data_IF_070839762698
#
_entry.id   IF_070839762698
#
_cell.length_a   1.000
_cell.length_b   1.000
_cell.length_c   1.000
_cell.angle_alpha   90.00
_cell.angle_beta   90.00
_cell.angle_gamma   90.00
#
_symmetry.space_group_name_H-M   'P 1'
#
loop_
_entity.id
_entity.type
_entity.pdbx_description
1 polymer ?
#
# COMPACT_ATOMS: atom_id res chain seq x y z
N UNK A 1 -49.80 -31.54 35.12
CA UNK A 1 -49.17 -31.49 33.54
C UNK A 1 -47.92 -30.22 33.79
N UNK A 2 -46.94 -30.36 34.24
CA UNK A 2 -45.89 -29.57 33.79
C UNK A 2 -45.02 -29.67 32.31
N UNK A 3 -45.88 -28.54 31.83
CA UNK A 3 -45.04 -28.78 30.19
C UNK A 3 -43.57 -28.48 30.15
N UNK A 4 -42.72 -28.95 29.79
CA UNK A 4 -41.08 -29.16 29.23
C UNK A 4 -41.39 -27.83 28.24
N UNK A 5 -41.01 -26.38 28.36
CA UNK A 5 -40.15 -25.90 27.52
C UNK A 5 -38.74 -25.75 27.36
N UNK A 6 -38.33 -26.09 26.27
CA UNK A 6 -37.11 -26.57 25.83
C UNK A 6 -36.85 -25.21 24.93
N UNK A 7 -35.71 -24.38 25.73
CA UNK A 7 -34.87 -23.19 25.43
C UNK A 7 -34.23 -23.98 24.38
N UNK A 8 -34.67 -23.85 22.64
CA UNK A 8 -33.31 -24.56 21.96
C UNK A 8 -32.42 -23.19 22.15
N UNK A 9 -31.06 -23.11 22.49
CA UNK A 9 -29.76 -21.90 22.45
C UNK A 9 -29.51 -21.47 21.17
N UNK A 10 -30.35 -20.52 20.21
CA UNK A 10 -29.89 -20.05 19.21
C UNK A 10 -28.33 -19.69 18.97
N UNK A 11 -27.44 -20.45 19.06
CA UNK A 11 -25.97 -19.91 18.62
C UNK A 11 -26.26 -19.27 17.72
N UNK A 12 -26.25 -17.93 17.99
CA UNK A 12 -25.40 -16.64 17.35
C UNK A 12 -24.35 -17.01 16.55
N UNK A 13 -23.97 -17.85 15.58
CA UNK A 13 -23.05 -17.54 14.54
C UNK A 13 -22.75 -16.35 14.21
N UNK A 14 -21.53 -15.56 15.08
CA UNK A 14 -21.42 -14.16 14.59
C UNK A 14 -20.38 -14.90 13.21
N UNK A 15 -21.02 -14.70 11.91
CA UNK A 15 -20.19 -14.43 10.98
C UNK A 15 -19.49 -13.11 10.62
N UNK A 16 -18.69 -13.20 10.90
CA UNK A 16 -17.44 -11.91 10.58
C UNK A 16 -17.25 -11.99 9.37
N UNK A 17 -18.14 -10.54 8.54
CA UNK A 17 -18.60 -10.39 7.70
C UNK A 17 -17.01 -9.78 7.20
N UNK A 18 -16.54 -9.84 6.37
CA UNK A 18 -15.13 -9.28 6.22
C UNK A 18 -15.44 -8.62 5.13
N UNK A 19 -15.37 -7.07 4.89
CA UNK A 19 -15.48 -6.59 3.66
C UNK A 19 -14.99 -6.63 2.48
N UNK A 20 -15.50 -6.44 1.47
CA UNK A 20 -14.94 -6.70 -0.01
C UNK A 20 -13.67 -5.92 -0.39
N UNK A 21 -12.92 -6.25 -1.41
CA UNK A 21 -11.40 -5.87 -1.16
C UNK A 21 -11.22 -5.26 -2.48
N UNK A 22 -10.97 -3.98 -2.43
CA UNK A 22 -9.82 -3.62 -3.29
C UNK A 22 -8.95 -3.61 -3.61
N UNK A 23 -8.22 -4.50 -4.60
CA UNK A 23 -6.79 -5.35 -5.26
C UNK A 23 -5.95 -4.23 -5.65
N UNK A 24 -5.04 -3.79 -5.44
CA UNK A 24 -4.42 -3.21 -6.62
C UNK A 24 -2.92 -4.03 -7.01
N UNK A 25 -2.69 -3.96 -8.04
CA UNK A 25 -1.36 -4.69 -8.46
C UNK A 25 0.08 -3.80 -8.63
N UNK A 26 0.83 -4.24 -8.83
CA UNK A 26 2.17 -4.30 -8.64
C UNK A 26 2.59 -3.37 -9.78
N UNK A 27 4.00 -2.90 -10.32
CA UNK A 27 4.52 -2.35 -11.50
C UNK A 27 4.86 -3.79 -11.98
N UNK A 28 5.19 -3.15 -13.85
CA UNK A 28 5.36 -4.82 -14.39
C UNK A 28 3.93 -5.65 -13.99
N UNK A 29 3.14 -5.70 -13.47
CA UNK A 29 1.87 -6.39 -13.33
C UNK A 29 0.71 -5.87 -13.81
N UNK A 30 -0.63 -6.60 -14.47
CA UNK A 30 -2.14 -5.98 -14.36
C UNK A 30 -2.65 -7.21 -13.71
N UNK A 31 -4.10 -7.28 -13.47
CA UNK A 31 -4.86 -7.99 -13.13
C UNK A 31 -4.97 -9.52 -13.72
N UNK A 32 -4.82 -9.41 -14.69
CA UNK A 32 -4.46 -10.99 -15.37
C UNK A 32 -3.40 -12.00 -15.42
N UNK A 33 -2.10 -11.00 -14.73
CA UNK A 33 -0.92 -11.58 -14.29
C UNK A 33 -1.39 -12.99 -13.39
N UNK A 34 -0.23 -13.83 -13.32
CA UNK A 34 -0.64 -15.55 -12.57
C UNK A 34 -0.54 -14.65 -10.99
N UNK A 35 0.48 -14.29 -10.68
CA UNK A 35 0.92 -13.63 -9.78
C UNK A 35 -0.70 -12.73 -8.45
N UNK A 36 -1.22 -12.21 -9.55
CA UNK A 36 -2.39 -11.08 -9.28
C UNK A 36 -3.60 -12.06 -8.57
N UNK A 37 -3.62 -12.71 -9.95
CA UNK A 37 -4.94 -14.07 -9.67
C UNK A 37 -4.57 -14.86 -8.60
N UNK A 38 -3.45 -15.71 -8.60
CA UNK A 38 -3.31 -16.33 -7.32
C UNK A 38 -3.95 -15.51 -6.00
N UNK A 39 -3.06 -14.47 -5.65
CA UNK A 39 -3.65 -13.69 -4.49
C UNK A 39 -4.95 -13.21 -4.13
N UNK A 40 -5.67 -12.70 -5.63
CA UNK A 40 -7.26 -13.20 -5.42
C UNK A 40 -7.83 -14.00 -5.01
N UNK A 41 -7.57 -15.22 -5.62
CA UNK A 41 -8.08 -16.25 -5.13
C UNK A 41 -8.06 -16.88 -3.93
N UNK A 42 -6.37 -16.67 -3.52
CA UNK A 42 -6.13 -16.67 -1.80
C UNK A 42 -7.45 -15.93 -1.04
N UNK A 43 -6.90 -14.79 -1.35
CA UNK A 43 -7.44 -13.60 -0.23
C UNK A 43 -9.23 -14.36 -0.02
N UNK A 44 -9.81 -14.40 -1.41
CA UNK A 44 -11.56 -14.90 -1.79
C UNK A 44 -11.46 -16.06 -0.69
N UNK A 45 -10.71 -16.97 -1.10
CA UNK A 45 -10.65 -18.59 -0.26
C UNK A 45 -10.91 -18.46 1.27
N UNK A 46 -9.56 -17.68 1.83
CA UNK A 46 -9.73 -17.69 3.31
C UNK A 46 -10.41 -16.07 4.17
N UNK A 47 -10.70 -15.32 3.20
CA UNK A 47 -12.16 -14.29 3.87
C UNK A 47 -12.92 -14.74 3.38
N UNK A 48 -13.32 -15.40 2.49
CA UNK A 48 -15.29 -15.80 2.11
C UNK A 48 -15.78 -14.32 1.70
N UNK A 49 -14.84 -13.58 0.95
CA UNK A 49 -15.52 -12.18 0.53
C UNK A 49 -14.97 -11.66 -0.43
N UNK A 50 -16.00 -10.74 -1.52
CA UNK A 50 -15.64 -10.50 -2.68
C UNK A 50 -14.08 -9.20 -2.76
N UNK A 51 -13.50 -9.86 -4.15
CA UNK A 51 -12.23 -9.55 -4.09
C UNK A 51 -12.17 -9.12 -5.54
N UNK A 52 -12.14 -7.74 -5.73
CA UNK A 52 -11.78 -6.80 -6.86
C UNK A 52 -10.28 -6.69 -7.51
N UNK A 53 -9.84 -7.22 -8.42
CA UNK A 53 -8.56 -6.54 -8.88
C UNK A 53 -8.56 -5.11 -10.02
N UNK A 54 -8.45 -3.94 -9.03
CA UNK A 54 -8.54 -3.04 -10.07
C UNK A 54 -7.50 -2.71 -10.84
N UNK A 55 -7.70 -3.01 -12.45
CA UNK A 55 -6.93 -2.75 -13.88
C UNK A 55 -6.76 -1.37 -14.01
N UNK A 56 -5.46 -1.26 -14.37
CA UNK A 56 -5.29 0.78 -14.29
C UNK A 56 -4.63 0.41 -15.72
N UNK A 57 -5.06 1.12 -16.28
CA UNK A 57 -4.42 1.31 -17.72
C UNK A 57 -4.87 -0.14 -18.96
N UNK A 58 -3.80 -0.39 -19.67
CA UNK A 58 -4.26 -1.29 -20.86
C UNK A 58 -3.55 -2.26 -20.34
N UNK A 59 -3.03 -2.93 -19.28
CA UNK A 59 -2.03 -3.83 -18.73
C UNK A 59 -1.09 -3.51 -17.77
N UNK A 60 0.22 -4.62 -18.01
CA UNK A 60 1.58 -4.40 -17.53
C UNK A 60 2.45 -3.39 -17.53
N UNK A 61 2.28 -2.98 -19.08
CA UNK A 61 3.28 -1.68 -19.78
C UNK A 61 2.67 -0.41 -19.10
N UNK A 62 1.33 -0.52 -19.16
CA UNK A 62 0.89 1.07 -18.34
C UNK A 62 1.45 1.18 -16.74
N UNK A 63 1.92 0.02 -16.14
CA UNK A 63 2.15 -0.02 -14.81
C UNK A 63 3.49 0.99 -14.80
N UNK A 64 4.30 1.03 -15.69
CA UNK A 64 5.62 1.75 -15.47
C UNK A 64 5.16 3.02 -16.44
N UNK A 65 4.60 3.20 -17.75
CA UNK A 65 4.66 4.28 -18.49
C UNK A 65 3.71 5.22 -18.06
N UNK A 66 3.06 4.75 -17.41
CA UNK A 66 1.74 5.78 -17.01
C UNK A 66 2.18 6.43 -15.39
N UNK A 67 2.53 7.69 -15.16
CA UNK A 67 2.68 8.14 -14.14
C UNK A 67 1.51 7.86 -12.96
N UNK A 68 2.41 8.09 -11.74
CA UNK A 68 1.39 6.71 -10.54
C UNK A 68 -0.09 7.84 -10.22
N UNK A 69 0.61 9.47 -10.20
CA UNK A 69 -0.69 10.38 -10.35
C UNK A 69 -1.93 9.93 -10.76
N UNK A 70 -1.70 9.92 -12.90
CA UNK A 70 -2.67 9.48 -13.57
C UNK A 70 -3.20 7.61 -12.97
N UNK A 71 -2.51 7.03 -12.92
CA UNK A 71 -2.75 5.45 -12.14
C UNK A 71 -4.00 5.91 -11.24
N UNK A 72 -3.23 6.61 -10.10
CA UNK A 72 -4.22 7.04 -9.01
C UNK A 72 -5.37 7.93 -9.49
N UNK A 73 -5.15 8.54 -10.03
CA UNK A 73 -7.07 9.19 -10.58
C UNK A 73 -7.64 8.39 -11.48
N UNK A 74 -7.30 7.08 -12.05
CA UNK A 74 -7.76 6.42 -12.82
C UNK A 74 -8.38 5.06 -11.73
N UNK A 75 -7.75 4.87 -10.66
CA UNK A 75 -8.01 4.03 -9.92
C UNK A 75 -9.10 4.81 -9.06
N UNK A 76 -9.55 5.82 -8.71
CA UNK A 76 -9.63 6.65 -8.02
C UNK A 76 -11.32 6.71 -8.60
N UNK A 77 -11.19 6.71 -10.01
CA UNK A 77 -12.99 6.65 -10.53
C UNK A 77 -13.30 5.55 -11.07
N UNK A 78 -12.23 4.12 -11.17
CA UNK A 78 -12.85 3.08 -10.75
C UNK A 78 -13.45 2.52 -9.83
N UNK A 79 -12.79 2.90 -8.58
CA UNK A 79 -13.37 2.59 -7.01
C UNK A 79 -14.50 3.34 -7.07
N UNK A 80 -15.16 5.04 -7.14
CA UNK A 80 -16.24 5.51 -7.35
C UNK A 80 -16.74 5.12 -7.94
N UNK A 81 -16.96 4.12 -9.09
CA UNK A 81 -18.28 3.61 -10.06
C UNK A 81 -18.48 2.24 -9.66
N UNK A 82 -17.85 1.45 -8.94
CA UNK A 82 -17.72 0.16 -8.62
C UNK A 82 -19.09 -0.21 -7.23
N UNK A 83 -20.11 -1.03 -7.70
CA UNK A 83 -21.09 -0.85 -6.89
C UNK A 83 -20.68 -1.99 -5.38
N UNK A 84 -19.82 -2.20 -5.66
CA UNK A 84 -19.42 -3.17 -4.00
C UNK A 84 -18.48 -2.15 -3.35
N UNK A 85 -17.82 -1.02 -3.87
CA UNK A 85 -17.11 0.16 -3.17
C UNK A 85 -17.83 1.00 -2.68
N UNK A 86 -19.44 1.04 -2.71
CA UNK A 86 -19.86 2.36 -2.51
C UNK A 86 -20.32 2.45 -0.79
N UNK A 87 -20.57 1.19 -0.06
CA UNK A 87 -20.21 1.54 1.32
C UNK A 87 -18.39 0.99 2.19
N UNK A 88 -19.16 0.18 3.07
CA UNK A 88 -17.34 0.24 3.95
C UNK A 88 -16.24 -1.11 2.84
N UNK A 89 -15.28 -0.99 2.85
CA UNK A 89 -14.59 -1.96 2.08
C UNK A 89 -12.89 -1.75 2.52
N UNK A 90 -12.40 -2.73 2.42
CA UNK A 90 -10.66 -3.05 2.49
C UNK A 90 -10.15 -2.61 1.27
N UNK A 91 -8.68 -2.09 1.10
CA UNK A 91 -7.98 -2.16 0.54
C UNK A 91 -6.68 -2.91 0.60
N UNK A 92 -6.36 -3.83 -0.35
CA UNK A 92 -5.38 -4.44 -0.98
C UNK A 92 -4.23 -4.06 -2.08
N UNK A 93 -3.00 -3.13 -1.13
CA UNK A 93 -1.99 -2.78 -2.65
C UNK A 93 -0.98 -4.15 -2.82
N UNK A 94 -0.47 -4.37 -3.65
CA UNK A 94 0.84 -5.14 -3.76
C UNK A 94 1.97 -3.80 -4.54
N UNK A 95 3.34 -4.07 -3.74
CA UNK A 95 4.10 -3.31 -4.40
C UNK A 95 3.48 -1.88 -4.57
N UNK A 96 4.20 -1.27 -6.04
CA UNK A 96 3.66 -0.10 -6.19
C UNK A 96 2.17 0.00 -5.80
N UNK A 97 0.91 -0.84 -6.27
CA UNK A 97 -0.29 -0.51 -5.98
C UNK A 97 -0.48 0.07 -4.58
N UNK A 98 0.50 -0.14 -3.69
CA UNK A 98 0.32 0.20 -2.02
C UNK A 98 0.13 1.73 -2.37
N UNK A 99 0.98 2.68 -3.01
CA UNK A 99 0.77 3.62 -2.90
C UNK A 99 -0.39 4.34 -3.86
N UNK A 100 -1.10 3.57 -4.77
CA UNK A 100 -2.24 4.26 -5.01
C UNK A 100 -3.18 3.86 -4.05
N UNK A 101 -3.33 2.65 -3.47
CA UNK A 101 -4.21 2.26 -2.42
C UNK A 101 -3.93 3.67 -1.27
N UNK A 102 -2.93 3.65 -0.87
CA UNK A 102 -2.70 5.40 -0.11
C UNK A 102 -3.11 6.51 -0.81
N UNK A 103 -3.30 6.79 -2.26
CA UNK A 103 -3.98 7.66 -2.68
C UNK A 103 -5.21 7.74 -2.53
N UNK A 104 -6.18 6.75 -2.71
CA UNK A 104 -7.28 6.90 -2.52
C UNK A 104 -7.97 7.18 -1.28
N UNK A 105 -7.10 6.27 -0.32
CA UNK A 105 -7.67 6.73 1.15
C UNK A 105 -7.00 8.38 1.39
N UNK A 106 -5.98 8.83 0.89
CA UNK A 106 -5.68 10.29 1.65
C UNK A 106 -6.39 11.05 0.66
N UNK A 107 -6.05 11.07 -0.69
CA UNK A 107 -6.65 11.75 -1.76
C UNK A 107 -8.04 12.23 -2.87
N UNK A 108 -8.76 10.58 -2.76
CA UNK A 108 -10.14 10.40 -3.44
C UNK A 108 -11.17 10.70 -2.69
N UNK A 109 -11.90 11.57 -3.39
CA UNK A 109 -12.82 12.43 -3.26
C UNK A 109 -13.97 11.38 -2.55
N UNK A 110 -14.82 11.88 -1.47
CA UNK A 110 -16.22 10.82 -1.28
C UNK A 110 -16.00 9.17 -0.22
N UNK A 111 -14.30 9.23 -0.09
CA UNK A 111 -13.84 7.86 0.40
C UNK A 111 -13.49 8.05 2.28
N UNK A 112 -13.89 9.07 2.37
CA UNK A 112 -13.70 8.87 4.20
C UNK A 112 -14.86 8.16 4.85
N UNK A 113 -14.38 7.43 5.81
CA UNK A 113 -14.67 6.27 6.43
C UNK A 113 -15.22 5.00 5.46
N UNK A 114 -14.95 5.13 4.31
CA UNK A 114 -15.38 4.18 3.45
C UNK A 114 -14.28 2.60 3.73
N UNK A 115 -12.65 3.48 4.01
CA UNK A 115 -11.92 2.21 3.55
C UNK A 115 -11.34 1.87 5.25
N UNK A 116 -11.89 0.61 5.53
CA UNK A 116 -11.83 0.00 6.97
C UNK A 116 -10.13 -0.39 7.32
N UNK A 117 -9.56 -0.65 6.47
CA UNK A 117 -8.16 -1.63 6.96
C UNK A 117 -7.66 -1.38 5.45
N UNK A 118 -6.42 -1.20 5.75
CA UNK A 118 -5.54 -1.10 4.61
C UNK A 118 -4.09 -2.20 4.66
N UNK A 119 -3.65 -2.60 3.99
CA UNK A 119 -2.52 -3.66 3.69
C UNK A 119 -1.72 -2.97 2.58
N UNK A 120 -0.81 -2.97 2.80
CA UNK A 120 0.79 -2.24 2.21
C UNK A 120 1.25 -3.82 2.28
N UNK A 121 1.78 -4.42 1.11
CA UNK A 121 1.97 -5.56 0.90
C UNK A 121 3.60 -5.23 0.50
N UNK A 122 4.54 -5.33 0.99
CA UNK A 122 6.12 -5.15 0.30
C UNK A 122 5.58 -3.78 -0.72
N UNK A 123 5.38 -2.70 -0.24
CA UNK A 123 5.12 -1.28 -0.41
C UNK A 123 5.90 -0.33 -0.84
N UNK A 124 6.72 0.76 -2.06
CA UNK A 124 7.96 1.75 -1.40
C UNK A 124 6.97 3.17 -0.56
N UNK A 125 6.77 2.39 0.85
CA UNK A 125 6.10 4.23 1.40
C UNK A 125 7.11 5.17 1.45
N UNK A 126 8.06 5.01 2.04
CA UNK A 126 9.09 6.35 1.92
C UNK A 126 9.69 6.85 0.77
N UNK A 127 9.49 5.96 -0.75
CA UNK A 127 9.61 5.93 -1.80
C UNK A 127 10.68 4.88 -1.96
N UNK A 128 11.73 4.49 -3.28
CA UNK A 128 12.88 4.05 -3.55
C UNK A 128 13.92 4.89 -3.62
N UNK A 129 15.75 4.68 -3.66
CA UNK A 129 16.57 5.44 -3.02
C UNK A 129 17.93 4.90 -4.54
N UNK A 130 17.50 3.68 -4.72
CA UNK A 130 18.09 3.06 -6.09
C UNK A 130 17.05 2.11 -6.48
N UNK A 131 17.73 1.74 -7.69
CA UNK A 131 16.94 0.49 -8.74
C UNK A 131 18.00 -0.59 -8.63
N UNK A 132 17.84 -1.49 -7.90
CA UNK A 132 18.54 -3.06 -8.30
C UNK A 132 18.36 -3.36 -9.80
N UNK A 133 20.04 -3.43 -10.16
CA UNK A 133 19.82 -4.23 -11.73
C UNK A 133 18.92 -4.95 -11.99
N UNK A 134 17.84 -4.54 -12.60
CA UNK A 134 17.22 -5.04 -13.46
C UNK A 134 17.40 -6.44 -14.32
N UNK A 135 16.81 -7.81 -14.34
CA UNK A 135 17.73 -8.72 -15.32
C UNK A 135 16.34 -9.49 -15.93
N UNK A 136 15.86 -8.70 -16.50
CA UNK A 136 14.45 -8.88 -17.67
C UNK A 136 14.77 -8.81 -18.82
N UNK A 137 16.25 -9.00 -19.71
CA UNK A 137 16.17 -8.59 -20.72
C UNK A 137 15.99 -7.04 -21.36
N UNK A 138 15.33 -7.52 -22.94
CA UNK A 138 15.92 -5.78 -23.23
C UNK A 138 15.13 -4.77 -22.29
N UNK A 139 14.12 -4.97 -22.23
CA UNK A 139 13.01 -4.16 -21.15
C UNK A 139 13.63 -3.90 -20.06
N UNK A 140 14.30 -4.41 -18.90
CA UNK A 140 15.18 -3.83 -18.02
C UNK A 140 16.84 -3.22 -18.87
N UNK A 141 17.01 -3.16 -19.12
CA UNK A 141 18.04 -2.82 -20.10
C UNK A 141 17.43 -1.71 -20.08
N UNK A 142 16.58 -1.41 -20.65
CA UNK A 142 15.94 0.03 -21.15
C UNK A 142 15.59 0.74 -19.95
N UNK A 143 15.34 -0.10 -18.73
CA UNK A 143 14.80 0.42 -17.67
C UNK A 143 15.86 0.83 -16.67
N UNK A 144 16.99 0.06 -17.01
CA UNK A 144 18.03 0.20 -15.74
C UNK A 144 19.01 1.54 -16.54
N UNK A 145 18.88 1.74 -18.15
CA UNK A 145 19.41 2.79 -18.83
C UNK A 145 18.27 4.48 -18.03
N UNK A 146 16.88 4.08 -18.23
CA UNK A 146 16.14 4.90 -17.48
C UNK A 146 16.59 5.61 -16.49
N UNK A 147 17.04 4.22 -15.36
CA UNK A 147 17.21 5.06 -13.85
C UNK A 147 18.81 5.23 -13.96
N UNK A 148 19.84 5.16 -14.57
CA UNK A 148 21.14 6.11 -14.90
C UNK A 148 20.18 7.47 -14.92
N UNK A 149 19.86 7.51 -16.20
CA UNK A 149 19.50 9.37 -16.19
C UNK A 149 18.74 10.13 -15.38
N UNK A 150 18.04 8.99 -14.18
CA UNK A 150 17.36 9.58 -13.24
C UNK A 150 18.39 10.09 -12.33
N UNK A 151 19.49 9.29 -12.02
CA UNK A 151 20.72 9.72 -10.86
C UNK A 151 21.52 11.00 -11.72
N UNK A 152 21.34 11.18 -12.69
CA UNK A 152 22.30 12.36 -13.14
C UNK A 152 21.41 13.33 -13.51
N UNK A 153 20.40 13.51 -13.93
CA UNK A 153 19.71 14.77 -14.85
C UNK A 153 18.42 14.88 -14.35
N UNK A 154 17.36 14.57 -13.74
CA UNK A 154 15.99 14.63 -13.31
C UNK A 154 15.16 14.59 -14.43
N UNK A 155 15.27 14.22 -15.55
CA UNK A 155 14.77 14.55 -17.04
C UNK A 155 13.02 14.54 -16.18
N UNK A 156 12.32 15.78 -16.81
CA UNK A 156 11.51 16.39 -16.62
C UNK A 156 10.39 15.15 -17.40
N UNK A 157 10.32 14.67 -18.37
CA UNK A 157 9.70 13.88 -19.20
C UNK A 157 9.66 12.34 -18.22
N UNK A 158 10.82 12.36 -17.43
CA UNK A 158 10.48 10.82 -16.84
C UNK A 158 9.58 10.91 -16.04
N UNK A 159 9.92 11.99 -15.45
CA UNK A 159 9.07 12.33 -13.87
C UNK A 159 7.80 12.53 -14.55
N UNK A 160 7.39 13.49 -15.37
CA UNK A 160 5.65 12.66 -15.95
C UNK A 160 5.02 11.94 -16.65
N UNK A 161 6.09 10.83 -17.17
CA UNK A 161 5.67 9.92 -17.32
C UNK A 161 5.91 8.38 -17.27
N UNK A 162 6.80 8.33 -16.20
CA UNK A 162 7.25 6.92 -15.22
C UNK A 162 6.82 6.86 -14.14
N UNK A 163 5.85 5.58 -13.75
CA UNK A 163 5.65 5.19 -12.22
C UNK A 163 6.79 5.37 -11.50
N UNK A 164 7.85 4.76 -11.82
CA UNK A 164 9.11 4.92 -10.63
C UNK A 164 9.41 6.12 -10.19
N UNK A 165 9.70 7.23 -11.17
CA UNK A 165 9.90 8.58 -11.20
C UNK A 165 9.00 8.82 -9.64
N UNK A 166 7.26 8.71 -9.92
CA UNK A 166 6.73 9.31 -8.60
C UNK A 166 7.02 8.90 -7.64
N UNK A 167 7.50 7.83 -7.26
CA UNK A 167 8.22 7.64 -5.28
C UNK A 167 10.07 7.19 -5.82
N UNK A 168 10.42 8.17 -6.80
CA UNK A 168 11.84 7.96 -6.76
C UNK A 168 12.46 9.21 -5.27
N UNK A 169 12.94 9.17 -4.49
CA UNK A 169 13.44 9.72 -3.18
C UNK A 169 15.21 9.43 -3.41
N UNK A 170 15.50 10.53 -3.43
CA UNK A 170 17.27 10.57 -3.63
C UNK A 170 17.90 9.99 -2.51
N UNK A 171 18.94 8.76 -2.10
CA UNK A 171 19.53 8.73 -1.16
C UNK A 171 20.07 9.85 -0.67
N UNK A 172 20.91 10.51 -1.33
CA UNK A 172 22.00 11.85 -1.13
C UNK A 172 21.20 12.73 -1.28
N UNK A 173 20.52 12.80 -2.22
CA UNK A 173 20.13 14.57 -2.50
C UNK A 173 18.71 14.41 -1.95
N UNK A 174 17.80 14.93 -0.39
CA UNK A 174 16.52 14.71 0.28
C UNK A 174 15.91 16.52 -0.23
N UNK A 175 16.54 17.34 -0.65
CA UNK A 175 16.38 18.70 -0.96
C UNK A 175 16.28 18.03 -2.72
N UNK A 176 16.65 17.57 -3.41
CA UNK A 176 16.52 17.39 -4.83
C UNK A 176 15.07 16.61 -4.96
N UNK A 177 14.69 15.59 -3.89
CA UNK A 177 13.39 14.81 -3.57
C UNK A 177 12.34 16.19 -3.22
N UNK A 178 12.62 16.90 -2.20
CA UNK A 178 11.52 17.53 -1.72
C UNK A 178 11.15 18.90 -3.13
N UNK A 179 12.28 19.23 -4.06
CA UNK A 179 12.30 20.10 -4.99
C UNK A 179 11.49 19.23 -6.34
N UNK A 180 11.66 18.24 -6.57
CA UNK A 180 11.37 17.90 -7.55
C UNK A 180 10.04 16.82 -8.23
N UNK A 181 9.55 16.01 -6.63
CA UNK A 181 8.70 14.83 -6.50
C UNK A 181 7.83 15.60 -6.21
N UNK A 182 6.63 15.08 -7.27
CA UNK A 182 4.99 15.93 -6.83
C UNK A 182 4.12 14.67 -6.22
N UNK A 183 4.67 13.67 -6.41
CA UNK A 183 3.58 12.30 -5.94
C UNK A 183 3.60 12.06 -4.26
N UNK A 184 5.03 11.65 -4.19
CA UNK A 184 4.80 10.43 -3.43
C UNK A 184 5.07 11.91 -2.34
N UNK A 185 6.30 12.76 -2.43
CA UNK A 185 6.35 13.90 -1.84
C UNK A 185 4.37 14.66 -0.91
N UNK A 186 4.27 14.88 -1.65
CA UNK A 186 2.47 15.35 -1.06
C UNK A 186 1.92 14.01 -0.54
N UNK A 187 1.73 12.68 -1.40
CA UNK A 187 1.22 11.83 -0.07
C UNK A 187 1.66 11.34 0.96
N UNK A 188 3.51 11.79 1.63
CA UNK A 188 3.93 11.59 2.34
C UNK A 188 3.49 12.87 3.51
N UNK A 189 3.22 14.05 2.89
CA UNK A 189 3.02 15.20 3.41
C UNK A 189 4.68 15.72 3.81
N UNK A 190 5.28 15.39 3.13
CA UNK A 190 6.72 16.26 3.32
C UNK A 190 7.10 17.72 2.75
N UNK A 191 5.76 18.25 2.35
CA UNK A 191 6.20 19.48 1.35
C UNK A 191 6.23 20.36 3.02
N UNK A 192 6.37 21.85 2.26
CA UNK A 192 5.95 22.68 3.72
C UNK A 192 4.95 23.52 4.45
N UNK A 193 3.69 23.40 3.27
CA UNK A 193 2.76 23.25 3.88
C UNK A 193 1.58 21.99 3.31
N UNK A 194 1.47 21.54 4.76
CA UNK A 194 0.91 20.33 5.60
C UNK A 194 -0.82 20.59 5.37
N UNK A 195 -1.02 19.26 4.33
CA UNK A 195 -2.38 19.17 4.33
C UNK A 195 -3.02 18.06 5.53
N UNK A 196 -3.85 18.85 6.22
CA UNK A 196 -4.43 18.15 7.40
C UNK A 196 -5.63 17.20 7.46
N UNK A 197 -6.11 16.89 6.07
CA UNK A 197 -7.07 15.74 5.95
C UNK A 197 -6.81 14.81 5.63
N UNK A 198 -5.30 14.72 4.79
CA UNK A 198 -4.81 12.94 4.96
C UNK A 198 -4.63 12.60 5.91
N UNK A 199 -3.95 13.47 6.94
CA UNK A 199 -3.61 13.04 8.41
C UNK A 199 -5.37 12.39 8.94
N UNK A 200 -6.39 13.36 8.73
CA UNK A 200 -7.69 12.42 9.33
C UNK A 200 -8.34 11.75 8.39
N UNK A 201 -8.03 11.33 7.00
CA UNK A 201 -8.41 10.44 6.37
C UNK A 201 -7.50 9.15 6.71
N UNK A 202 -6.15 9.11 7.07
CA UNK A 202 -5.67 7.78 7.79
C UNK A 202 -6.11 7.34 9.12
N UNK A 203 -6.42 8.42 9.47
CA UNK A 203 -7.23 8.17 11.39
C UNK A 203 -8.25 7.69 11.21
N UNK A 204 -9.03 7.89 9.93
CA UNK A 204 -10.42 7.55 9.78
C UNK A 204 -10.65 5.53 9.49
N UNK A 205 -9.30 4.93 9.40
CA UNK A 205 -8.93 3.53 9.43
C UNK A 205 -9.42 2.62 10.32
N UNK A 206 -9.61 1.81 10.67
CA UNK A 206 -9.40 0.81 11.77
C UNK A 206 -7.90 0.35 12.07
N UNK A 207 -7.53 -0.32 11.04
CA UNK A 207 -6.07 -0.71 11.01
C UNK A 207 -5.44 -0.49 9.67
N UNK A 208 -3.88 -0.45 10.32
CA UNK A 208 -3.05 -0.68 8.95
C UNK A 208 -1.94 -2.01 8.81
N UNK A 209 -2.00 -2.36 8.30
CA UNK A 209 -0.70 -3.39 7.87
C UNK A 209 0.17 -3.33 7.28
N UNK A 210 1.58 -3.01 7.54
CA UNK A 210 2.41 -2.83 6.80
C UNK A 210 3.89 -4.33 6.78
N UNK A 211 3.54 -5.04 5.66
CA UNK A 211 4.12 -5.82 5.32
C UNK A 211 5.75 -5.39 4.45
N UNK A 212 6.62 -6.61 5.32
CA UNK A 212 8.58 -6.09 4.68
C UNK A 212 8.56 -7.96 4.21
N UNK A 213 9.54 -7.75 2.90
CA UNK A 213 10.09 -8.98 2.44
C UNK A 213 11.78 -9.06 3.28
N UNK A 214 12.15 -9.99 4.07
CA UNK A 214 13.01 -9.90 4.72
C UNK A 214 13.91 -10.27 3.86
N UNK A 215 14.07 -10.60 2.18
CA UNK A 215 14.80 -10.93 1.53
C UNK A 215 14.63 -9.98 0.23
N UNK A 216 14.02 -9.16 0.52
CA UNK A 216 13.33 -7.83 -0.90
C UNK A 216 14.46 -6.79 -1.55
N UNK A 217 14.47 -7.03 -2.30
CA UNK A 217 15.58 -6.78 -3.28
C UNK A 217 15.32 -5.55 -4.34
N UNK A 218 13.90 -5.45 -4.05
CA UNK A 218 12.96 -4.53 -5.30
C UNK A 218 12.85 -3.11 -4.53
N UNK A 219 12.24 -2.90 -3.71
CA UNK A 219 12.24 -2.31 -2.33
C UNK A 219 13.40 -1.61 -1.71
N UNK A 220 14.35 -0.90 -2.52
CA UNK A 220 15.58 -0.48 -2.08
C UNK A 220 15.60 1.29 -1.83
N UNK A 221 15.95 1.43 -0.43
CA UNK A 221 15.88 0.53 0.68
C UNK A 221 14.73 -0.26 1.08
N UNK A 222 14.23 -1.74 1.75
CA UNK A 222 13.29 -2.28 1.60
C UNK A 222 12.41 -1.60 3.30
N UNK A 223 13.52 -1.40 4.06
CA UNK A 223 12.79 -0.57 4.97
C UNK A 223 11.93 0.58 5.11
N UNK A 224 11.83 1.10 3.30
CA UNK A 224 10.47 1.85 2.97
C UNK A 224 9.25 1.41 3.25
N UNK A 225 9.05 -0.24 3.23
CA UNK A 225 7.71 -0.98 3.43
C UNK A 225 7.27 -0.70 5.11
N UNK A 226 8.29 0.21 5.40
CA UNK A 226 7.94 0.10 7.05
C UNK A 226 7.71 1.46 7.55
N UNK A 227 7.69 2.55 6.34
CA UNK A 227 8.03 3.99 6.10
C UNK A 227 9.23 4.40 7.18
N UNK A 228 10.27 3.77 6.67
CA UNK A 228 11.82 4.10 7.04
C UNK A 228 12.47 4.27 6.25
N UNK A 229 13.79 5.42 6.05
CA UNK A 229 14.26 5.74 4.88
C UNK A 229 15.76 6.00 5.12
N UNK A 230 16.63 6.48 4.23
CA UNK A 230 18.33 6.68 4.59
C UNK A 230 17.68 7.85 5.76
N UNK A 231 19.01 8.08 6.41
CA UNK A 231 19.11 9.97 6.77
C UNK A 231 19.45 11.05 5.33
N UNK A 232 19.01 12.19 5.72
CA UNK A 232 19.19 13.79 4.80
C UNK A 232 20.93 13.27 4.04
N UNK A 233 21.52 12.35 4.70
CA UNK A 233 23.44 12.37 4.33
C UNK A 233 23.09 10.90 3.38
N UNK A 234 22.15 10.18 3.79
CA UNK A 234 22.03 9.01 2.81
C UNK A 234 22.73 7.79 3.37
N UNK A 235 23.08 7.92 4.55
CA UNK A 235 24.29 6.87 5.11
C UNK A 235 23.53 5.90 6.16
N UNK A 236 22.54 6.14 6.24
CA UNK A 236 22.01 5.03 7.10
C UNK A 236 20.48 4.91 7.22
N UNK A 237 20.29 4.02 7.73
CA UNK A 237 18.60 3.76 7.70
C UNK A 237 18.05 4.65 8.98
N UNK A 238 17.25 5.77 8.69
CA UNK A 238 16.46 5.88 10.35
C UNK A 238 15.12 5.17 10.78
N UNK A 239 15.19 4.26 11.83
CA UNK A 239 14.00 4.10 11.77
C UNK A 239 12.51 4.56 12.33
N UNK A 240 11.67 4.29 11.80
CA UNK A 240 10.52 4.90 11.70
C UNK A 240 10.15 5.76 13.11
N UNK A 241 10.28 5.55 14.44
CA UNK A 241 10.09 5.89 15.70
C UNK A 241 11.28 7.71 15.68
N UNK A 242 12.29 7.32 15.02
CA UNK A 242 13.45 8.30 14.99
C UNK A 242 12.97 9.55 13.87
N UNK A 243 12.12 8.62 13.27
CA UNK A 243 12.04 9.60 11.74
C UNK A 243 11.61 11.07 12.16
N UNK A 244 11.78 12.40 11.66
CA UNK A 244 10.91 13.32 11.53
C UNK A 244 9.29 13.36 10.93
N UNK A 245 9.37 12.42 9.72
CA UNK A 245 7.84 12.04 9.10
C UNK A 245 7.10 11.36 10.74
N UNK A 246 7.45 10.39 11.54
CA UNK A 246 6.75 9.63 12.46
C UNK A 246 6.52 10.67 13.79
N UNK A 247 8.27 11.60 13.93
CA UNK A 247 8.12 12.19 15.77
C UNK A 247 6.67 13.34 15.26
N UNK A 248 6.63 14.24 13.97
CA UNK A 248 5.48 15.23 13.89
C UNK A 248 4.45 14.65 13.12
N UNK A 249 4.47 13.62 13.24
CA UNK A 249 2.85 12.91 12.78
C UNK A 249 2.48 13.26 11.46
N UNK A 250 2.99 13.47 10.40
CA UNK A 250 3.01 13.94 8.97
C UNK A 250 1.33 13.48 8.44
N UNK A 251 1.17 11.98 8.98
CA UNK A 251 -0.26 11.54 8.31
C UNK A 251 -0.89 10.99 9.04
N UNK A 252 -0.80 11.11 10.66
CA UNK A 252 -1.25 10.16 11.32
C UNK A 252 -0.97 8.78 11.86
N UNK A 253 0.46 8.76 11.02
CA UNK A 253 1.14 6.86 11.53
C UNK A 253 1.65 6.70 13.10
N UNK A 254 1.94 7.82 13.72
CA UNK A 254 2.49 7.77 14.95
C UNK A 254 1.26 7.66 15.78
N UNK A 255 -0.09 8.10 15.95
CA UNK A 255 -1.16 8.46 16.60
C UNK A 255 -1.56 6.59 16.36
N UNK A 256 -1.71 6.20 15.00
CA UNK A 256 -2.30 5.42 14.79
C UNK A 256 -1.22 3.64 15.69
N UNK A 257 -0.36 3.75 15.29
CA UNK A 257 0.78 2.99 16.18
C UNK A 257 0.67 3.28 17.96
N UNK A 258 0.80 4.45 18.28
CA UNK A 258 0.16 4.83 19.73
C UNK A 258 -0.99 4.11 20.33
N UNK A 259 -2.14 3.59 19.25
CA UNK A 259 -3.45 3.45 19.36
C UNK A 259 -3.31 1.94 19.34
N UNK A 260 -2.26 1.27 18.54
CA UNK A 260 -2.37 -0.12 18.14
C UNK A 260 -3.33 -0.24 17.15
N UNK A 261 -3.28 0.28 16.32
CA UNK A 261 -3.72 0.09 14.78
C UNK A 261 -2.79 0.21 13.90
N UNK A 262 -1.57 0.45 13.82
CA UNK A 262 -0.52 -0.07 12.75
C UNK A 262 0.12 -1.19 13.39
N UNK A 263 -0.20 -2.07 12.67
CA UNK A 263 0.63 -3.43 12.49
C UNK A 263 1.95 -3.84 11.11
N UNK A 264 3.14 -4.44 11.91
CA UNK A 264 3.86 -4.59 10.86
C UNK A 264 4.39 -6.43 11.11
N UNK A 265 4.28 -6.80 10.25
CA UNK A 265 5.05 -8.03 9.49
C UNK A 265 5.91 -8.14 8.67
N UNK A 266 6.84 -9.42 9.07
CA UNK A 266 8.08 -9.80 8.20
C UNK A 266 7.70 -10.82 8.02
N UNK A 267 7.80 -11.05 6.00
CA UNK A 267 7.72 -12.48 5.30
C UNK A 267 9.33 -12.68 4.90
N UNK A 268 9.60 -14.03 5.07
CA UNK A 268 10.56 -14.24 4.82
C UNK A 268 10.49 -15.01 3.08
N UNK A 269 10.98 -14.58 2.25
CA UNK A 269 11.24 -14.05 0.65
C UNK A 269 11.42 -13.10 -0.11
N UNK A 270 11.56 -13.06 -1.10
CA UNK A 270 12.22 -12.10 -2.38
C UNK A 270 11.00 -11.36 -2.24
N UNK A 271 10.72 -9.88 -3.19
CA UNK A 271 9.78 -8.76 -3.33
C UNK A 271 8.68 -10.01 -3.73
N UNK A 272 6.99 -9.84 -2.71
CA UNK A 272 5.60 -9.98 -3.05
C UNK A 272 6.02 -11.90 -3.37
N UNK A 273 6.68 -12.36 -2.39
CA UNK A 273 6.96 -13.73 -2.32
C UNK A 273 6.23 -13.72 -1.20
N UNK A 274 5.53 -14.82 -1.15
CA UNK A 274 4.92 -15.35 0.28
C UNK A 274 4.30 -16.71 0.30
N UNK A 275 4.51 -17.26 1.55
CA UNK A 275 3.96 -18.94 2.24
C UNK A 275 2.61 -18.77 2.73
N UNK A 276 2.23 -19.99 2.09
CA UNK A 276 0.52 -19.63 2.35
C UNK A 276 0.07 -19.92 4.31
N UNK A 277 1.04 -20.32 4.65
CA UNK A 277 0.84 -20.25 6.09
C UNK A 277 1.15 -18.78 6.79
N UNK A 278 2.33 -17.82 6.46
CA UNK A 278 2.25 -16.43 6.61
C UNK A 278 1.22 -15.92 6.17
N UNK A 279 0.75 -15.90 4.79
CA UNK A 279 -0.20 -15.33 4.59
C UNK A 279 -1.67 -15.47 5.40
N UNK A 280 -1.76 -16.68 5.60
CA UNK A 280 -3.06 -17.05 6.53
C UNK A 280 -2.76 -16.23 8.16
N UNK A 281 -1.62 -16.60 8.37
CA UNK A 281 -1.11 -15.81 9.96
C UNK A 281 -1.49 -14.24 9.77
N UNK A 282 -1.09 -13.93 9.13
CA UNK A 282 -1.00 -12.34 9.18
C UNK A 282 -2.00 -11.21 8.74
N UNK A 283 -2.50 -12.05 7.09
CA UNK A 283 -3.65 -11.18 6.03
C UNK A 283 -4.70 -11.57 6.56
N UNK A 284 -5.24 -12.97 6.18
CA UNK A 284 -6.24 -13.51 6.74
C UNK A 284 -6.87 -13.30 7.97
N UNK A 285 -6.22 -12.94 9.34
CA UNK A 285 -6.12 -12.84 10.58
C UNK A 285 -6.38 -11.43 10.53
N UNK A 286 -5.76 -10.16 10.21
CA UNK A 286 -6.03 -9.13 10.50
C UNK A 286 -6.97 -8.70 9.62
N UNK A 287 -7.30 -9.11 8.41
CA UNK A 287 -8.80 -8.84 8.15
C UNK A 287 -9.53 -9.26 8.36
N UNK A 288 -9.82 -9.96 8.78
CA UNK A 288 -11.51 -10.58 9.97
C UNK A 288 -11.29 -9.45 11.02
N UNK A 289 -10.62 -9.16 11.83
CA UNK A 289 -10.87 -8.24 12.73
C UNK A 289 -11.18 -6.97 12.48
N UNK A 290 -12.26 -7.18 12.84
CA UNK A 290 -13.37 -5.83 12.39
C UNK A 290 -13.36 -4.69 13.45
N UNK A 291 -12.10 -4.92 14.37
CA UNK A 291 -12.56 -4.12 15.63
C UNK A 291 -13.24 -3.94 16.56
N UNK A 292 -14.21 -4.98 16.23
CA UNK A 292 -15.68 -5.26 17.36
C UNK A 292 -15.12 -5.82 18.42
N UNK A 293 -13.54 -5.90 18.47
CA UNK A 293 -12.95 -6.42 20.15
C UNK A 293 -12.62 -5.69 20.70
N UNK A 294 -12.93 -4.19 20.59
CA UNK A 294 -12.03 -2.85 21.55
C UNK A 294 -13.41 -3.10 22.66
N UNK A 295 -13.89 -3.32 23.03
CA UNK A 295 -15.09 -3.25 24.29
C UNK A 295 -14.10 -4.25 24.92
N UNK A 296 -13.62 -4.71 25.75
CA UNK A 296 -13.47 -5.46 27.38
C UNK A 296 -12.28 -4.75 27.95
#
# INVERSE_FOLDING_TARGET
>A
MLKNIIIFPFLFLFISSTYPIALFHGILLDCSSTQMKNLQMNLQKYLKTKVHCIEIGNGSQDSVLMNLEKQSIEACNKIKSHPDFQNKFNIFGVSQGTLIGRYIIQKCNNMKGKVQNYVSFMGPQMGIGYIPKLTCGKFCDYLNKIVSEFEDNDPQYLIDNLAPASYWKYRYHYDRFLKNNVYLKDLNNEGEVKNEEYKKRILNLNQILLIKGKQDTVIAPKESSWFEFYDKKGQKIVPLKNSEFYIKDFIGIRKLNEEGRLKFALFYGEHCEYNLKEFIKYIATFLKDDGSNKEK
#
